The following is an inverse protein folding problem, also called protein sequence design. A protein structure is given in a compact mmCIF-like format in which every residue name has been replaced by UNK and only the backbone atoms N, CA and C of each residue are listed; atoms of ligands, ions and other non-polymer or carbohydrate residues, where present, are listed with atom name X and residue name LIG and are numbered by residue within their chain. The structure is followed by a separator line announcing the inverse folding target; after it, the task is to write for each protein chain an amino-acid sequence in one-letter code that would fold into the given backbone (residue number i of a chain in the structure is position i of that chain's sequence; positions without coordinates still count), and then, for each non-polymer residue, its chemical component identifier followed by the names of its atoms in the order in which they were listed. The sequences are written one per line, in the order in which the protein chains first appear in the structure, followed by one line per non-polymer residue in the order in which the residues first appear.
data_IF_581712763343
#
_entry.id   IF_581712763343
#
_cell.length_a   1.000
_cell.length_b   1.000
_cell.length_c   1.000
_cell.angle_alpha   90.00
_cell.angle_beta   90.00
_cell.angle_gamma   90.00
#
_symmetry.space_group_name_H-M   'P 1'
#
loop_
_entity.id
_entity.type
_entity.pdbx_description
1 polymer ?
#
# COMPACT_ATOMS: atom_id res chain seq x y z
N UNK A 1 7.70 31.11 -11.69
CA UNK A 1 6.68 30.50 -11.14
C UNK A 1 5.87 29.71 -12.41
N UNK A 2 6.13 28.57 -13.47
CA UNK A 2 5.40 28.19 -13.91
C UNK A 2 4.49 26.98 -14.17
N UNK A 3 3.47 27.75 -14.02
CA UNK A 3 2.25 27.60 -14.35
C UNK A 3 1.22 26.43 -15.16
N UNK A 4 2.21 26.28 -16.49
CA UNK A 4 1.60 26.09 -17.51
C UNK A 4 1.95 24.49 -17.72
N UNK A 5 2.41 23.72 -17.15
CA UNK A 5 2.16 22.59 -17.17
C UNK A 5 1.01 21.56 -17.14
N UNK A 6 0.33 21.63 -18.07
CA UNK A 6 -0.68 21.19 -18.52
C UNK A 6 -0.55 19.61 -18.41
N UNK A 7 -1.79 19.19 -17.42
CA UNK A 7 -2.10 17.91 -16.99
C UNK A 7 -2.15 16.68 -17.69
N UNK A 8 -2.28 17.59 -19.11
CA UNK A 8 -2.89 16.58 -19.78
C UNK A 8 -1.78 17.08 -21.78
N UNK A 9 -1.03 17.31 -21.52
CA UNK A 9 0.17 17.67 -22.69
C UNK A 9 1.21 16.54 -22.43
N UNK A 10 1.29 15.85 -21.89
CA UNK A 10 2.39 14.39 -21.72
C UNK A 10 1.68 13.29 -21.10
N UNK A 11 0.57 12.71 -22.16
CA UNK A 11 -0.63 11.47 -21.78
C UNK A 11 0.49 10.99 -22.26
N UNK A 12 1.04 9.72 -21.30
CA UNK A 12 1.55 8.03 -21.79
C UNK A 12 0.78 7.68 -22.40
N UNK A 13 1.45 6.98 -23.75
CA UNK A 13 0.69 6.45 -24.82
C UNK A 13 0.03 5.07 -24.15
N UNK A 14 -1.06 4.37 -24.58
CA UNK A 14 -1.89 3.22 -24.39
C UNK A 14 -0.56 1.94 -23.81
N UNK A 15 0.55 2.00 -24.20
CA UNK A 15 1.06 1.12 -23.89
C UNK A 15 1.92 1.08 -22.28
N UNK A 16 2.73 2.29 -22.71
CA UNK A 16 2.92 2.89 -21.39
C UNK A 16 1.90 3.16 -19.98
N UNK A 17 1.36 3.42 -20.17
CA UNK A 17 -0.47 3.32 -19.09
C UNK A 17 -0.80 1.66 -18.43
N UNK A 18 -0.67 0.46 -20.01
CA UNK A 18 -0.54 -0.20 -19.52
C UNK A 18 0.18 -0.95 -18.87
N UNK A 19 1.22 -0.85 -18.82
CA UNK A 19 2.91 -1.17 -18.35
C UNK A 19 3.19 -0.67 -16.90
N UNK A 20 2.66 0.21 -16.81
CA UNK A 20 2.27 0.80 -15.65
C UNK A 20 1.58 0.57 -14.40
N UNK A 21 0.33 0.09 -15.51
CA UNK A 21 -0.63 -0.59 -14.39
C UNK A 21 -0.36 -1.99 -13.69
N UNK A 22 0.37 -2.85 -14.75
CA UNK A 22 0.92 -3.84 -14.58
C UNK A 22 1.96 -4.31 -13.68
N UNK A 23 2.85 -2.78 -13.73
CA UNK A 23 3.89 -2.77 -12.54
C UNK A 23 3.21 -2.32 -10.95
N UNK A 24 2.15 -1.82 -11.18
CA UNK A 24 1.71 -1.61 -9.70
C UNK A 24 0.91 -2.35 -9.33
N UNK A 25 0.35 -3.76 -10.06
CA UNK A 25 -0.36 -4.23 -9.91
C UNK A 25 0.32 -5.36 -9.00
N UNK A 26 1.96 -5.95 -9.55
CA UNK A 26 2.79 -6.62 -8.84
C UNK A 26 3.21 -5.96 -8.35
N UNK A 27 3.69 -4.86 -7.39
CA UNK A 27 4.08 -4.08 -6.30
C UNK A 27 3.56 -4.29 -5.63
N UNK A 28 1.86 -3.59 -5.06
CA UNK A 28 0.93 -3.71 -4.36
C UNK A 28 0.26 -5.13 -4.27
N UNK A 29 0.86 -6.75 -5.12
CA UNK A 29 0.19 -7.67 -4.77
C UNK A 29 -1.21 -7.71 -5.29
N UNK A 30 -1.80 -6.40 -6.08
CA UNK A 30 -3.35 -6.78 -6.33
C UNK A 30 -3.80 -8.46 -6.72
N UNK A 31 -3.38 -9.19 -7.14
CA UNK A 31 -3.95 -10.59 -7.03
C UNK A 31 -4.06 -10.90 -5.63
N UNK A 32 -3.19 -10.87 -4.77
CA UNK A 32 -2.99 -11.37 -3.34
C UNK A 32 -4.37 -10.71 -2.92
N UNK A 33 -4.65 -9.29 -3.01
CA UNK A 33 -5.63 -8.23 -1.95
C UNK A 33 -7.22 -8.72 -2.96
N UNK A 34 -6.79 -8.88 -4.25
CA UNK A 34 -8.33 -9.28 -4.69
C UNK A 34 -8.80 -10.63 -4.50
N UNK A 35 -7.99 -11.87 -4.16
CA UNK A 35 -8.48 -13.01 -3.84
C UNK A 35 -8.68 -13.24 -2.15
N UNK A 36 -7.90 -12.36 -1.23
CA UNK A 36 -8.51 -11.95 -0.29
C UNK A 36 -9.68 -11.13 -0.06
N UNK A 37 -9.85 -10.40 -0.94
CA UNK A 37 -11.44 -9.25 -0.72
C UNK A 37 -12.61 -10.37 -1.06
N UNK A 38 -12.37 -11.28 -2.23
CA UNK A 38 -13.62 -12.20 -2.19
C UNK A 38 -13.63 -13.26 -1.53
N UNK A 39 -12.70 -13.13 -0.36
CA UNK A 39 -13.30 -14.44 0.60
C UNK A 39 -13.86 -13.66 1.45
N UNK A 40 -15.05 -13.77 2.46
CA UNK A 40 -16.00 -13.61 3.57
C UNK A 40 -14.76 -13.24 4.77
N UNK A 41 -15.05 -12.16 5.29
CA UNK A 41 -14.84 -11.49 6.26
C UNK A 41 -13.95 -12.45 7.24
N UNK A 42 -12.93 -12.06 8.15
CA UNK A 42 -12.74 -12.86 9.02
C UNK A 42 -13.75 -12.89 10.46
N UNK A 43 -13.97 -13.73 10.75
CA UNK A 43 -15.06 -13.78 12.31
C UNK A 43 -14.32 -12.51 12.98
N UNK A 44 -15.43 -12.11 13.19
CA UNK A 44 -15.22 -11.12 14.50
C UNK A 44 -15.41 -11.39 16.00
N UNK A 45 -15.63 -12.61 16.36
CA UNK A 45 -15.95 -13.52 17.68
C UNK A 45 -14.57 -13.56 18.09
N UNK A 46 -14.34 -13.31 19.34
CA UNK A 46 -12.84 -13.63 19.97
C UNK A 46 -13.35 -15.16 20.00
N UNK A 47 -13.60 -16.16 20.08
CA UNK A 47 -13.53 -17.53 20.32
C UNK A 47 -13.23 -17.86 18.80
N UNK A 48 -13.58 -17.29 17.72
CA UNK A 48 -12.75 -17.84 16.59
C UNK A 48 -11.24 -17.50 16.18
N UNK A 49 -10.80 -16.64 16.63
CA UNK A 49 -9.81 -15.87 16.98
C UNK A 49 -8.26 -17.01 17.67
N UNK A 50 -7.09 -17.09 16.54
CA UNK A 50 -6.11 -18.24 17.03
C UNK A 50 -5.85 -17.59 18.29
N UNK A 51 -5.90 -18.64 19.29
CA UNK A 51 -5.16 -18.51 20.60
C UNK A 51 -3.41 -18.92 20.48
N UNK A 52 -2.78 -18.00 21.83
CA UNK A 52 -1.48 -17.80 21.51
C UNK A 52 -0.54 -17.49 20.23
N UNK A 53 -1.20 -16.40 19.23
CA UNK A 53 -0.44 -15.99 18.07
C UNK A 53 0.96 -15.10 18.79
N UNK A 54 1.99 -14.88 18.44
CA UNK A 54 2.82 -14.37 19.52
C UNK A 54 2.95 -13.17 18.83
N UNK A 55 2.94 -11.83 19.72
CA UNK A 55 2.79 -10.00 19.08
C UNK A 55 4.39 -10.24 18.13
N UNK A 56 3.91 -9.79 17.03
CA UNK A 56 4.78 -9.41 15.76
C UNK A 56 6.10 -8.24 16.61
N UNK A 57 7.18 -8.87 16.59
CA UNK A 57 8.36 -8.00 16.25
C UNK A 57 8.33 -6.95 15.51
N UNK A 58 8.54 -5.77 16.43
CA UNK A 58 8.77 -4.70 15.21
C UNK A 58 9.99 -3.95 15.49
N UNK A 59 10.95 -3.95 14.68
CA UNK A 59 12.13 -3.58 15.16
C UNK A 59 11.99 -1.81 14.61
N UNK A 60 12.51 -1.20 15.29
CA UNK A 60 12.42 0.21 14.91
C UNK A 60 14.56 0.81 14.27
N UNK A 61 13.70 1.10 12.91
CA UNK A 61 14.96 1.23 12.48
C UNK A 61 15.23 2.88 12.17
N UNK A 62 16.55 3.43 11.93
CA UNK A 62 16.74 4.59 11.81
C UNK A 62 15.85 5.81 10.33
N UNK A 63 14.81 4.54 9.65
CA UNK A 63 13.56 5.62 8.36
C UNK A 63 12.53 5.46 9.31
N UNK A 64 12.64 4.89 9.96
CA UNK A 64 11.06 4.71 11.08
C UNK A 64 11.19 5.91 12.19
N UNK A 65 12.36 5.92 12.71
CA UNK A 65 12.55 6.99 13.68
C UNK A 65 12.69 8.70 13.07
N UNK A 66 13.07 8.42 11.40
CA UNK A 66 13.42 9.77 10.80
C UNK A 66 11.90 10.34 10.61
N UNK A 67 10.62 8.89 10.27
CA UNK A 67 9.48 9.24 9.71
C UNK A 67 8.62 9.67 10.95
N UNK A 68 8.81 9.15 12.07
CA UNK A 68 8.46 9.84 13.55
C UNK A 68 8.40 11.11 13.57
N UNK A 69 9.74 11.91 13.51
CA UNK A 69 10.03 12.65 13.92
C UNK A 69 9.81 13.68 12.44
N UNK A 70 9.54 13.65 11.31
CA UNK A 70 8.64 14.19 10.95
C UNK A 70 7.11 14.73 11.09
N UNK A 71 6.48 13.58 11.63
CA UNK A 71 5.25 13.39 11.87
C UNK A 71 4.51 13.99 13.06
N UNK A 72 5.72 14.31 14.07
CA UNK A 72 5.39 14.96 14.90
C UNK A 72 5.99 16.01 15.55
N UNK A 73 6.63 16.56 14.37
CA UNK A 73 7.53 18.16 13.84
C UNK A 73 6.38 19.35 13.87
N UNK A 74 5.08 19.01 13.87
CA UNK A 74 4.17 19.74 13.03
C UNK A 74 3.23 20.62 13.78
#
# INVERSE_FOLDING_TARGET
MDTDRRAYAELATPPEMYDDCRSIGVKLRYDRIARAAALPAPSLRFEDFPRDLPKRELSVDAATARLAAALFSD
#
